data_IF_917260255974
#
_entry.id   IF_917260255974
#
_cell.length_a   1.000
_cell.length_b   1.000
_cell.length_c   1.000
_cell.angle_alpha   90.00
_cell.angle_beta   90.00
_cell.angle_gamma   90.00
#
_symmetry.space_group_name_H-M   'P 1'
#
loop_
_entity.id
_entity.type
_entity.pdbx_description
1 polymer ?
#
# COMPACT_ATOMS: atom_id res chain seq x y z
N UNK A 1 25.29 -1.65 -0.35
CA UNK A 1 24.41 -3.16 -0.63
C UNK A 1 24.81 -3.71 -1.61
N UNK A 2 25.06 -4.98 -1.51
CA UNK A 2 25.54 -5.77 -2.50
C UNK A 2 24.72 -6.01 -3.98
N UNK A 3 25.22 -6.12 -5.28
CA UNK A 3 24.32 -6.24 -6.27
C UNK A 3 23.00 -6.94 -6.53
N UNK A 4 23.17 -8.40 -5.44
CA UNK A 4 22.14 -9.81 -5.26
C UNK A 4 21.00 -8.62 -4.68
N UNK A 5 21.37 -7.85 -3.48
CA UNK A 5 19.94 -7.59 -2.51
C UNK A 5 19.39 -6.69 -3.59
N UNK A 6 19.90 -6.02 -4.21
CA UNK A 6 18.98 -5.44 -5.14
C UNK A 6 18.36 -5.47 -6.12
N UNK A 7 18.61 -6.62 -6.70
CA UNK A 7 17.77 -7.41 -8.27
C UNK A 7 16.90 -8.56 -6.82
N UNK A 8 16.94 -8.72 -5.91
CA UNK A 8 16.01 -9.01 -4.93
C UNK A 8 15.24 -8.44 -5.01
N UNK A 9 15.67 -7.19 -4.22
CA UNK A 9 13.96 -6.05 -3.81
C UNK A 9 13.54 -5.78 -4.88
N UNK A 10 14.19 -5.71 -6.39
CA UNK A 10 13.37 -5.18 -7.44
C UNK A 10 12.58 -6.59 -7.84
N UNK A 11 12.67 -8.08 -7.95
CA UNK A 11 11.94 -8.80 -8.29
C UNK A 11 10.65 -8.86 -7.39
N UNK A 12 11.36 -8.89 -6.21
CA UNK A 12 10.18 -9.05 -4.95
C UNK A 12 9.06 -7.88 -5.12
N UNK A 13 9.84 -6.54 -5.37
CA UNK A 13 8.58 -5.75 -5.75
C UNK A 13 8.15 -5.73 -6.93
N UNK A 14 8.36 -6.77 -7.82
CA UNK A 14 7.82 -6.52 -9.28
C UNK A 14 6.38 -8.01 -9.07
N UNK A 15 7.48 -8.80 -8.37
CA UNK A 15 5.77 -9.91 -7.55
C UNK A 15 4.89 -9.59 -7.03
N UNK A 16 5.13 -7.88 -5.89
CA UNK A 16 4.05 -7.59 -4.83
C UNK A 16 3.72 -6.82 -5.87
N UNK A 17 4.06 -5.93 -7.19
CA UNK A 17 2.71 -5.23 -7.96
C UNK A 17 2.61 -5.78 -8.63
N UNK A 18 2.13 -7.33 -9.27
CA UNK A 18 1.82 -8.02 -9.59
C UNK A 18 0.72 -8.67 -9.26
N UNK A 19 0.36 -9.07 -7.82
CA UNK A 19 0.07 -9.01 -6.78
C UNK A 19 -1.29 -7.82 -6.73
N UNK A 20 -0.53 -7.16 -6.70
CA UNK A 20 -1.66 -5.81 -5.89
C UNK A 20 -2.56 -5.55 -7.13
N UNK A 21 -1.92 -5.66 -8.75
CA UNK A 21 -2.56 -5.26 -9.46
C UNK A 21 -3.83 -6.03 -9.36
N UNK A 22 -3.53 -7.06 -9.48
CA UNK A 22 -4.77 -8.31 -9.11
C UNK A 22 -5.79 -8.20 -8.55
N UNK A 23 -5.51 -7.90 -7.44
CA UNK A 23 -6.42 -7.61 -6.12
C UNK A 23 -6.90 -6.46 -6.18
N UNK A 24 -5.98 -5.30 -7.01
CA UNK A 24 -7.02 -3.62 -6.39
C UNK A 24 -7.70 -4.13 -7.87
N UNK A 25 -7.71 -4.98 -8.90
CA UNK A 25 -8.82 -5.28 -10.01
C UNK A 25 -9.99 -5.94 -9.54
N UNK A 26 -10.10 -6.84 -8.34
CA UNK A 26 -10.96 -7.42 -7.77
C UNK A 26 -11.98 -6.66 -6.50
N UNK A 27 -13.39 -6.28 -6.74
CA UNK A 27 -13.76 -5.18 -6.07
C UNK A 27 -14.19 -6.39 -5.00
N UNK A 28 -13.82 -5.49 -3.56
CA UNK A 28 -14.40 -5.73 -1.97
C UNK A 28 -13.33 -6.62 -1.86
N UNK A 29 -11.51 -6.69 -2.57
CA UNK A 29 -10.22 -6.86 -1.42
C UNK A 29 -9.91 -5.34 -1.27
N UNK A 30 -9.49 -5.21 -0.14
CA UNK A 30 -8.55 -3.95 0.51
C UNK A 30 -7.11 -4.32 0.68
N UNK A 31 -6.70 -3.30 0.45
CA UNK A 31 -5.23 -2.93 1.23
C UNK A 31 -4.62 -4.31 2.30
N UNK A 32 -5.62 -3.31 3.02
CA UNK A 32 -5.37 -4.13 4.38
C UNK A 32 -6.02 -5.64 4.77
N UNK A 33 -6.70 -6.14 3.67
CA UNK A 33 -6.77 -8.01 3.36
C UNK A 33 -5.55 -8.54 2.88
N UNK A 34 -4.88 -7.79 1.82
CA UNK A 34 -3.86 -8.31 0.92
C UNK A 34 -3.21 -8.91 1.71
N UNK A 35 -2.50 -7.30 2.74
CA UNK A 35 -1.53 -7.39 3.58
C UNK A 35 -1.75 -8.46 4.80
N UNK A 36 -2.58 -8.55 5.16
CA UNK A 36 -2.67 -9.70 6.34
C UNK A 36 -2.54 -10.90 5.40
N UNK A 37 -2.96 -11.44 4.27
CA UNK A 37 -2.93 -12.34 3.42
C UNK A 37 -1.58 -12.58 3.24
N UNK A 38 -0.62 -11.73 2.91
CA UNK A 38 0.59 -12.09 2.56
C UNK A 38 1.68 -12.47 3.77
N UNK A 39 1.03 -11.83 4.51
CA UNK A 39 2.00 -12.05 6.13
C UNK A 39 1.33 -13.17 7.01
N UNK A 40 0.15 -14.00 6.58
CA UNK A 40 -0.44 -15.31 7.03
C UNK A 40 0.51 -16.35 5.95
N UNK A 41 0.76 -15.78 5.01
CA UNK A 41 1.28 -17.53 4.00
C UNK A 41 2.71 -16.64 3.96
N UNK A 42 3.69 -16.08 5.30
CA UNK A 42 4.99 -15.48 4.99
C UNK A 42 5.89 -17.18 5.22
N UNK A 43 5.75 -17.81 6.21
CA UNK A 43 6.03 -19.56 6.56
C UNK A 43 5.91 -20.13 5.04
N UNK A 44 5.09 -19.91 4.25
CA UNK A 44 5.20 -20.83 2.90
C UNK A 44 5.82 -19.89 2.24
N UNK A 45 6.09 -18.47 1.95
CA UNK A 45 7.33 -18.03 0.71
C UNK A 45 8.45 -18.12 1.54
N UNK A 46 8.95 -17.70 2.81
CA UNK A 46 10.45 -18.70 3.64
C UNK A 46 10.59 -19.65 3.26
N UNK A 47 9.77 -20.70 3.31
CA UNK A 47 10.02 -21.82 2.50
C UNK A 47 10.45 -22.46 1.33
N UNK A 48 9.84 -21.50 0.83
CA UNK A 48 9.68 -21.71 -1.29
C UNK A 48 11.01 -20.73 -1.34
N UNK A 49 11.24 -19.57 -1.01
CA UNK A 49 12.61 -19.17 -1.52
C UNK A 49 13.95 -18.86 -0.55
N UNK A 50 13.67 -19.97 1.00
CA UNK A 50 15.05 -20.51 1.08
C UNK A 50 16.11 -21.43 0.51
N UNK A 51 16.25 -21.49 -0.36
CA UNK A 51 17.33 -21.58 -1.37
C UNK A 51 18.10 -20.77 -2.53
N UNK A 52 17.19 -19.40 -2.48
CA UNK A 52 17.63 -18.38 -3.24
C UNK A 52 17.67 -17.55 -2.26
N UNK A 53 17.04 -16.72 -1.22
CA UNK A 53 17.45 -15.61 -0.35
C UNK A 53 17.59 -15.82 1.02
N UNK A 54 18.52 -15.71 1.36
CA UNK A 54 19.35 -15.79 2.99
C UNK A 54 18.62 -15.49 4.06
N UNK A 55 18.08 -16.44 5.23
CA UNK A 55 17.33 -15.93 6.15
C UNK A 55 17.30 -14.76 6.65
N UNK A 56 18.37 -14.09 6.89
CA UNK A 56 18.24 -12.56 7.38
C UNK A 56 17.50 -11.45 6.40
N UNK A 57 17.48 -11.79 5.66
CA UNK A 57 16.96 -11.01 4.21
C UNK A 57 15.16 -10.93 4.15
N UNK A 58 14.40 -12.40 5.04
CA UNK A 58 13.05 -12.82 4.09
C UNK A 58 12.63 -11.51 4.73
N UNK A 59 13.01 -11.20 6.27
CA UNK A 59 11.55 -9.54 6.66
C UNK A 59 11.75 -8.83 5.90
N UNK A 60 12.79 -8.39 5.15
CA UNK A 60 13.00 -7.10 3.96
C UNK A 60 12.57 -7.32 2.99
N UNK A 61 12.56 -8.89 2.30
CA UNK A 61 11.66 -9.24 1.37
C UNK A 61 10.22 -9.04 1.87
N UNK A 62 9.88 -9.40 2.60
CA UNK A 62 8.50 -9.49 3.31
C UNK A 62 7.97 -7.85 2.95
N UNK A 63 8.57 -7.29 3.44
CA UNK A 63 8.06 -5.76 3.69
C UNK A 63 8.23 -5.24 2.09
N UNK A 64 9.20 -5.15 1.37
CA UNK A 64 9.05 -5.04 0.02
C UNK A 64 8.04 -5.49 -0.90
N UNK A 65 7.80 -7.20 -0.42
CA UNK A 65 6.54 -7.26 -1.42
C UNK A 65 5.39 -6.61 -0.67
N UNK A 66 5.28 -6.56 0.33
CA UNK A 66 3.57 -5.75 1.08
C UNK A 66 3.75 -4.82 0.62
N UNK A 67 4.81 -3.90 0.91
CA UNK A 67 4.43 -2.09 0.05
C UNK A 67 4.11 -1.71 -0.81
N UNK A 68 5.01 -2.92 -1.57
CA UNK A 68 4.99 -2.89 -3.57
C UNK A 68 3.28 -2.84 -3.79
N UNK A 69 2.81 -3.95 -3.28
CA UNK A 69 1.83 -4.53 -3.39
C UNK A 69 0.67 -3.87 -2.83
N UNK A 70 0.66 -3.27 -1.95
CA UNK A 70 -0.13 -2.21 -1.25
C UNK A 70 -0.05 -0.60 -2.16
N UNK A 71 0.73 -0.36 -2.50
CA UNK A 71 1.32 0.96 -3.53
C UNK A 71 0.26 0.31 -5.16
N UNK A 72 0.24 -0.70 -5.49
CA UNK A 72 -0.49 -0.85 -6.89
C UNK A 72 -1.32 -1.20 -6.49
N UNK A 73 -1.76 -1.57 -5.36
CA UNK A 73 -3.61 -1.98 -5.26
C UNK A 73 -4.27 -0.95 -4.94
N UNK A 74 -4.05 -0.04 -4.26
CA UNK A 74 -4.36 1.42 -4.23
C UNK A 74 -3.97 1.62 -5.16
N UNK A 75 -3.59 1.76 -6.28
CA UNK A 75 -3.67 2.94 -7.65
C UNK A 75 -4.78 2.07 -7.96
N UNK A 76 -4.53 0.95 -8.40
CA UNK A 76 -5.53 0.10 -9.38
C UNK A 76 -6.84 -0.12 -8.56
N UNK A 77 -7.47 -0.15 -7.28
CA UNK A 77 -8.44 -0.13 -7.12
C UNK A 77 -9.45 1.53 -7.15
N UNK A 78 -8.92 2.18 -7.90
CA UNK A 78 -9.69 3.46 -8.70
C UNK A 78 -10.40 2.88 -9.61
N UNK A 79 -10.04 2.07 -10.36
CA UNK A 79 -10.89 1.56 -11.39
C UNK A 79 -12.24 0.76 -11.18
N UNK A 80 -12.56 -0.39 -10.03
CA UNK A 80 -13.53 -0.65 -10.05
C UNK A 80 -14.36 -0.38 -9.33
N UNK A 81 -13.94 0.70 -8.06
CA UNK A 81 -14.39 1.62 -7.29
C UNK A 81 -14.93 2.65 -8.39
N UNK A 82 -14.33 3.04 -9.07
CA UNK A 82 -15.08 4.72 -10.00
C UNK A 82 -16.44 3.80 -10.51
N UNK A 83 -16.08 2.91 -11.25
CA UNK A 83 -16.61 2.08 -12.43
C UNK A 83 -17.92 1.54 -12.22
N UNK A 84 -17.92 0.51 -11.14
CA UNK A 84 -18.79 -0.68 -10.95
C UNK A 84 -19.65 0.32 -9.21
N UNK A 85 -19.00 0.85 -8.66
CA UNK A 85 -20.02 2.27 -7.46
C UNK A 85 -20.07 1.33 -6.75
N UNK A 86 -19.26 0.39 -6.40
CA UNK A 86 -19.00 -0.36 -5.19
C UNK A 86 -18.01 -0.02 -4.30
N UNK A 87 -18.13 1.56 -4.03
CA UNK A 87 -16.69 2.11 -3.32
C UNK A 87 -16.92 1.35 -1.72
N UNK A 88 -15.26 1.40 -1.08
CA UNK A 88 -15.71 1.07 0.00
C UNK A 88 -16.22 2.26 1.03
N UNK A 89 -16.58 1.39 2.46
CA UNK A 89 -17.54 2.71 3.05
C UNK A 89 -16.27 3.45 3.56
N UNK A 90 -15.20 3.11 4.29
CA UNK A 90 -14.62 4.22 4.08
C UNK A 90 -13.67 5.31 2.71
N UNK A 91 -13.97 4.82 1.54
CA UNK A 91 -13.34 5.92 0.72
C UNK A 91 -14.38 5.96 -0.12
N UNK A 92 -15.59 6.05 0.01
CA UNK A 92 -17.08 6.49 -0.05
C UNK A 92 -16.76 7.82 -0.54
N UNK A 93 -16.29 8.61 0.11
CA UNK A 93 -15.98 10.56 0.16
C UNK A 93 -15.10 10.37 -0.69
N UNK A 94 -14.56 10.10 -1.01
CA UNK A 94 -13.08 10.53 -1.52
C UNK A 94 -13.15 9.80 -3.24
N UNK A 95 -13.94 8.73 -3.59
CA UNK A 95 -14.49 8.24 -4.77
C UNK A 95 -15.42 8.99 -5.51
N UNK A 96 -16.55 10.04 -4.97
CA UNK A 96 -17.53 10.47 -4.97
C UNK A 96 -17.34 11.39 -6.30
N UNK A 97 -16.65 12.34 -5.91
CA UNK A 97 -15.92 12.66 -7.44
C UNK A 97 -15.83 12.45 -8.73
N UNK A 98 -15.41 11.34 -8.76
CA UNK A 98 -14.88 10.41 -9.30
C UNK A 98 -16.12 9.79 -9.92
N UNK A 99 -16.63 9.33 -8.88
CA UNK A 99 -18.26 8.64 -9.35
C UNK A 99 -19.31 9.41 -10.18
N UNK A 100 -19.11 11.44 -10.18
CA UNK A 100 -19.65 12.23 -10.70
C UNK A 100 -19.35 12.30 -11.79
N UNK A 101 -18.05 12.74 -12.05
CA UNK A 101 -17.32 12.86 -13.39
C UNK A 101 -17.34 11.50 -14.57
N UNK A 102 -17.84 10.03 -13.96
CA UNK A 102 -18.07 9.00 -14.52
C UNK A 102 -19.90 9.20 -14.67
N UNK A 103 -20.78 9.35 -14.13
CA UNK A 103 -22.07 9.97 -14.49
C UNK A 103 -22.14 10.91 -15.73
N UNK A 104 -21.28 11.99 -15.49
CA UNK A 104 -21.03 13.38 -16.42
C UNK A 104 -20.86 12.46 -17.58
N UNK A 105 -20.21 11.25 -18.14
CA UNK A 105 -19.47 10.42 -19.31
C UNK A 105 -17.98 10.90 -19.26
N UNK A 106 -17.54 11.15 -18.39
CA UNK A 106 -16.03 11.83 -18.27
C UNK A 106 -15.15 10.94 -17.42
N UNK A 107 -15.42 9.57 -17.30
CA UNK A 107 -14.84 8.70 -16.17
C UNK A 107 -13.47 8.34 -16.51
N UNK A 108 -13.21 8.11 -18.00
CA UNK A 108 -11.84 8.48 -18.12
C UNK A 108 -10.77 9.06 -17.85
N UNK A 109 -11.13 10.32 -17.74
CA UNK A 109 -10.69 11.64 -17.21
C UNK A 109 -10.89 11.82 -15.80
N UNK A 110 -11.38 10.70 -14.87
CA UNK A 110 -11.92 10.64 -13.34
C UNK A 110 -10.41 9.59 -13.26
N UNK A 111 -10.64 8.01 -13.98
CA UNK A 111 -9.21 7.42 -13.91
C UNK A 111 -7.77 8.50 -14.02
N UNK A 112 -7.75 9.02 -15.27
CA UNK A 112 -6.33 9.91 -15.16
C UNK A 112 -6.29 10.86 -14.50
N UNK A 113 -7.14 11.08 -14.11
CA UNK A 113 -6.76 12.06 -13.00
C UNK A 113 -6.41 11.46 -11.35
N UNK A 114 -7.18 10.01 -10.92
CA UNK A 114 -6.81 9.50 -10.18
C UNK A 114 -5.58 8.54 -10.12
N UNK A 115 -4.93 8.55 -11.15
CA UNK A 115 -3.74 7.81 -11.88
C UNK A 115 -2.61 8.78 -11.51
N UNK A 116 -2.62 10.13 -12.23
CA UNK A 116 -1.71 11.16 -11.91
C UNK A 116 -1.59 11.62 -9.94
N UNK A 117 -2.75 11.75 -9.62
CA UNK A 117 -2.84 11.44 -8.00
C UNK A 117 -1.70 10.27 -7.21
N UNK A 118 -2.19 9.16 -7.65
CA UNK A 118 -1.07 8.55 -7.15
C UNK A 118 0.12 8.66 -7.24
N UNK A 119 0.61 8.71 -8.28
CA UNK A 119 1.95 9.10 -9.04
C UNK A 119 2.65 10.69 -7.94
N UNK A 120 1.62 11.68 -7.62
CA UNK A 120 2.20 12.30 -6.79
C UNK A 120 2.20 12.28 -5.64
N UNK A 121 1.59 11.25 -4.90
CA UNK A 121 1.27 11.09 -3.94
C UNK A 121 2.37 9.73 -3.81
N UNK A 122 3.17 9.04 -4.55
CA UNK A 122 3.97 8.32 -4.27
C UNK A 122 5.27 8.92 -3.96
N UNK A 123 5.29 9.95 -4.78
CA UNK A 123 6.73 11.19 -5.11
C UNK A 123 6.35 11.54 -3.95
N UNK A 124 5.60 12.64 -3.15
CA UNK A 124 5.29 13.17 -1.59
C UNK A 124 5.55 12.17 -0.72
N UNK A 125 5.14 10.96 -1.06
CA UNK A 125 5.59 10.13 0.21
C UNK A 125 6.77 9.34 0.62
N UNK A 126 7.64 9.22 -0.70
CA UNK A 126 9.15 9.40 -0.55
C UNK A 126 10.09 10.55 -0.39
N UNK A 127 9.63 11.67 -0.56
CA UNK A 127 10.28 12.79 -0.73
C UNK A 127 10.34 12.75 0.99
N UNK A 128 8.74 12.93 1.94
CA UNK A 128 8.76 13.06 3.19
C UNK A 128 9.17 11.94 4.41
N UNK A 129 9.27 10.74 3.41
CA UNK A 129 9.72 9.85 4.53
C UNK A 129 10.94 10.10 5.55
N UNK A 130 11.98 10.40 4.54
CA UNK A 130 13.37 10.92 5.10
C UNK A 130 13.06 11.87 6.18
N UNK A 131 12.58 12.80 6.35
CA UNK A 131 12.07 13.86 7.28
C UNK A 131 11.65 13.76 8.33
N UNK A 132 10.79 12.50 8.39
CA UNK A 132 9.90 12.12 9.00
C UNK A 132 10.69 10.80 10.03
N UNK A 133 11.35 10.02 9.50
CA UNK A 133 12.03 9.22 10.12
C UNK A 133 13.16 9.87 10.91
N UNK A 134 13.55 11.17 10.61
CA UNK A 134 14.72 11.91 11.80
C UNK A 134 13.78 12.34 12.60
N UNK A 135 12.42 13.13 12.69
CA UNK A 135 11.64 13.71 13.32
C UNK A 135 11.29 12.59 14.45
N UNK A 136 10.93 11.36 13.94
CA UNK A 136 10.60 10.14 14.77
C UNK A 136 11.65 9.85 15.81
N UNK A 137 12.72 9.58 14.86
CA UNK A 137 13.65 9.20 15.75
C UNK A 137 14.52 10.43 16.77
N UNK A 138 14.32 11.31 16.29
CA UNK A 138 14.84 12.64 17.51
C UNK A 138 13.45 12.74 18.34
N UNK A 139 12.99 12.03 18.97
CA UNK A 139 12.38 11.81 20.41
C UNK A 139 10.94 12.14 20.62
N UNK A 140 10.59 12.59 19.27
CA UNK A 140 9.03 12.48 18.69
C UNK A 140 7.79 11.46 18.86
N UNK A 141 9.22 9.99 18.87
CA UNK A 141 8.32 9.29 18.80
C UNK A 141 8.06 8.63 20.19
N UNK A 142 8.83 8.96 21.21
CA UNK A 142 8.63 8.63 22.72
C UNK A 142 7.02 9.79 22.80
N UNK A 143 7.03 10.97 22.36
CA UNK A 143 5.90 11.58 22.79
C UNK A 143 4.36 11.34 22.06
N UNK A 144 4.67 10.60 20.85
CA UNK A 144 3.60 9.82 20.26
C UNK A 144 3.41 8.78 21.19
N UNK A 145 4.10 7.67 21.54
CA UNK A 145 4.09 6.33 22.09
C UNK A 145 3.13 6.74 23.59
N UNK A 146 3.02 7.91 23.86
CA UNK A 146 2.64 8.55 25.43
C UNK A 146 1.46 8.87 25.40
N UNK A 147 1.13 9.30 24.35
CA UNK A 147 -0.21 9.91 23.92
C UNK A 147 -1.15 8.69 23.33
N UNK A 148 -0.68 8.02 22.60
CA UNK A 148 -1.41 6.65 22.05
C UNK A 148 -2.33 6.16 22.49
N UNK A 149 -2.15 5.85 23.90
CA UNK A 149 -2.95 5.26 24.70
C UNK A 149 -4.24 6.18 25.51
N UNK A 150 -3.59 7.31 25.32
CA UNK A 150 -5.15 8.35 25.12
C UNK A 150 -6.06 8.84 24.21
N UNK A 151 -5.49 8.14 23.07
CA UNK A 151 -6.09 9.18 22.08
C UNK A 151 -6.57 7.79 21.66
N UNK A 152 -6.27 6.08 21.74
CA UNK A 152 -6.59 5.40 21.51
C UNK A 152 -8.09 5.24 22.61
N UNK A 153 -8.08 5.45 24.18
CA UNK A 153 -9.21 5.26 24.97
C UNK A 153 -10.11 6.43 24.66
N UNK A 154 -9.61 7.79 23.96
CA UNK A 154 -10.48 8.72 23.63
C UNK A 154 -11.54 8.69 22.77
N UNK A 155 -11.46 7.78 21.44
CA UNK A 155 -11.74 7.02 20.34
C UNK A 155 -12.79 6.44 20.62
N UNK A 156 -12.56 5.10 21.70
CA UNK A 156 -13.02 4.15 22.03
C UNK A 156 -14.07 4.52 23.26
N UNK A 157 -14.17 5.49 23.56
CA UNK A 157 -14.75 5.59 24.74
C UNK A 157 -15.99 6.85 24.33
#
# INVERSE_FOLDING_TARGET
MSLDLLLMIFYVCLIGAMIGSFSGLVPGIHVNTLAAIILAFNGTLESLVSNIVPDHYAPIMLACMVVSAAVVHSATDFVPSIFFGVPDPENTLNIMPGHKMLLEGHGMVAIRCAAIGSIVGAFTSIALSVPMYHLLSNGLGHYLDSLTIGILVSVLA
#
